data_IF_357312770955
#
_entry.id   IF_357312770955
#
_cell.length_a   1.000
_cell.length_b   1.000
_cell.length_c   1.000
_cell.angle_alpha   90.00
_cell.angle_beta   90.00
_cell.angle_gamma   90.00
#
_symmetry.space_group_name_H-M   'P 1'
#
loop_
_entity.id
_entity.type
_entity.pdbx_description
1 polymer ?
#
# COMPACT_ATOMS: atom_id res chain seq x y z
N UNK A 1 -35.54 44.65 -34.01
CA UNK A 1 -33.96 45.10 -33.35
C UNK A 1 -33.82 44.89 -32.09
N UNK A 2 -34.64 45.52 -31.05
CA UNK A 2 -34.71 45.53 -29.38
C UNK A 2 -34.73 44.59 -28.98
N UNK A 3 -35.64 43.76 -29.10
CA UNK A 3 -36.46 42.47 -28.41
C UNK A 3 -34.78 41.36 -28.54
N UNK A 4 -34.33 41.73 -29.91
CA UNK A 4 -33.29 40.88 -29.97
C UNK A 4 -31.92 41.04 -28.74
N UNK A 5 -31.16 42.73 -28.86
CA UNK A 5 -30.71 42.92 -27.83
C UNK A 5 -31.14 42.32 -26.14
N UNK A 6 -32.65 42.36 -26.35
CA UNK A 6 -33.06 41.99 -24.69
C UNK A 6 -32.59 40.46 -24.51
N UNK A 7 -32.67 40.06 -25.31
CA UNK A 7 -32.55 38.29 -25.81
C UNK A 7 -30.97 38.47 -24.82
N UNK A 8 -30.00 38.72 -25.79
CA UNK A 8 -28.51 38.94 -25.80
C UNK A 8 -28.19 39.10 -24.28
N UNK A 9 -28.92 40.22 -23.91
CA UNK A 9 -28.09 40.42 -22.44
C UNK A 9 -29.27 39.88 -21.17
N UNK A 10 -29.88 38.58 -21.64
CA UNK A 10 -30.29 38.22 -20.27
C UNK A 10 -29.63 37.11 -20.88
N UNK A 11 -28.99 36.02 -21.66
CA UNK A 11 -28.24 35.26 -22.40
C UNK A 11 -26.84 35.38 -21.83
N UNK A 12 -26.04 36.48 -22.10
CA UNK A 12 -25.00 37.03 -21.00
C UNK A 12 -24.98 36.70 -19.67
N UNK A 13 -25.99 37.89 -19.51
CA UNK A 13 -26.57 37.15 -17.73
C UNK A 13 -26.25 36.01 -17.22
N UNK A 14 -26.69 35.49 -17.85
CA UNK A 14 -26.97 33.62 -17.52
C UNK A 14 -25.36 33.21 -17.69
N UNK A 15 -24.92 32.85 -18.65
CA UNK A 15 -23.49 32.51 -18.94
C UNK A 15 -22.63 32.74 -17.79
N UNK A 16 -22.83 34.60 -17.43
CA UNK A 16 -22.14 35.43 -16.42
C UNK A 16 -22.58 34.69 -14.81
N UNK A 17 -23.95 34.15 -14.64
CA UNK A 17 -24.73 33.70 -13.28
C UNK A 17 -23.81 32.20 -12.90
N UNK A 18 -23.96 31.42 -14.20
CA UNK A 18 -23.52 30.19 -14.42
C UNK A 18 -21.97 29.91 -14.53
N UNK A 19 -20.69 31.09 -15.08
CA UNK A 19 -19.62 30.81 -14.96
C UNK A 19 -19.48 31.27 -12.94
N UNK A 20 -19.81 32.26 -12.11
CA UNK A 20 -20.09 32.70 -10.93
C UNK A 20 -20.34 31.61 -10.29
N UNK A 21 -21.37 30.59 -10.47
CA UNK A 21 -22.09 29.51 -9.74
C UNK A 21 -20.74 28.01 -9.80
N UNK A 22 -19.94 28.32 -10.58
CA UNK A 22 -18.63 27.15 -11.36
C UNK A 22 -17.73 27.76 -10.21
N UNK A 23 -17.29 28.93 -10.45
CA UNK A 23 -16.02 29.61 -9.19
C UNK A 23 -16.67 28.88 -8.03
N UNK A 24 -18.25 29.54 -7.76
CA UNK A 24 -18.08 28.88 -6.24
C UNK A 24 -18.20 27.59 -5.76
N UNK A 25 -18.52 26.59 -6.37
CA UNK A 25 -18.90 25.45 -6.39
C UNK A 25 -17.05 24.96 -6.28
N UNK A 26 -16.25 25.64 -7.48
CA UNK A 26 -15.15 25.54 -7.26
C UNK A 26 -14.01 25.86 -6.29
N UNK A 27 -14.58 26.51 -6.07
CA UNK A 27 -13.80 27.49 -4.53
C UNK A 27 -14.38 26.63 -3.24
N UNK A 28 -15.36 25.65 -2.70
CA UNK A 28 -16.13 24.97 -2.06
C UNK A 28 -15.28 23.84 -1.86
N UNK A 29 -15.40 23.26 -3.05
CA UNK A 29 -14.31 21.86 -3.30
C UNK A 29 -13.12 22.15 -3.20
N UNK A 30 -12.46 22.91 -2.84
CA UNK A 30 -11.07 23.41 -3.06
C UNK A 30 -10.65 23.83 -1.39
N UNK A 31 -11.83 24.33 -0.86
CA UNK A 31 -11.74 24.36 0.82
C UNK A 31 -12.20 22.96 1.72
N UNK A 32 -12.86 22.25 0.77
CA UNK A 32 -13.15 20.64 1.18
C UNK A 32 -12.21 19.55 1.17
N UNK A 33 -11.11 20.33 -0.11
CA UNK A 33 -10.19 19.08 -0.23
C UNK A 33 -8.34 20.15 1.06
N UNK A 34 -8.65 21.24 0.94
CA UNK A 34 -7.74 21.59 2.06
C UNK A 34 -8.17 21.10 3.82
N UNK A 35 -9.39 21.07 4.08
CA UNK A 35 -9.91 20.57 5.38
C UNK A 35 -9.42 19.23 5.28
N UNK A 36 -9.74 18.26 4.15
CA UNK A 36 -9.27 17.07 4.42
C UNK A 36 -7.59 16.73 4.67
N UNK A 37 -6.79 17.66 3.68
CA UNK A 37 -5.64 17.41 4.04
C UNK A 37 -5.07 17.67 5.64
N UNK A 38 -5.87 18.60 6.45
CA UNK A 38 -5.49 18.75 7.32
C UNK A 38 -5.67 17.93 8.62
N UNK A 39 -6.73 17.13 8.13
CA UNK A 39 -7.48 16.09 8.94
C UNK A 39 -6.34 14.60 9.00
N UNK A 40 -6.11 14.49 7.55
CA UNK A 40 -4.68 13.76 7.65
C UNK A 40 -3.35 13.83 7.98
N UNK A 41 -3.11 15.11 8.56
CA UNK A 41 -1.91 15.61 9.83
C UNK A 41 -2.21 15.05 10.79
N UNK A 42 -3.13 15.23 11.32
CA UNK A 42 -3.09 15.15 12.72
C UNK A 42 -3.57 13.48 13.10
N UNK A 43 -3.64 12.54 11.71
CA UNK A 43 -3.36 11.27 12.18
C UNK A 43 -2.03 10.51 12.85
N UNK A 44 -1.19 11.30 11.63
CA UNK A 44 0.85 10.87 11.58
C UNK A 44 0.80 10.75 13.15
N UNK A 45 0.62 11.76 13.86
CA UNK A 45 1.16 12.08 15.74
C UNK A 45 1.40 10.71 16.72
N UNK A 46 0.24 9.78 16.10
CA UNK A 46 0.37 8.71 17.45
C UNK A 46 1.41 7.24 17.06
N UNK A 47 2.03 7.03 16.19
CA UNK A 47 2.90 6.06 16.21
C UNK A 47 4.19 6.40 16.32
N UNK A 48 4.85 6.74 17.23
CA UNK A 48 6.51 6.95 17.75
C UNK A 48 6.76 5.97 19.10
N UNK A 49 5.80 5.66 19.36
CA UNK A 49 6.46 4.62 20.72
C UNK A 49 6.12 2.63 20.49
N UNK A 50 7.12 2.01 20.16
CA UNK A 50 7.07 0.54 20.42
C UNK A 50 8.40 -0.09 20.25
N UNK A 51 9.18 0.04 21.60
CA UNK A 51 10.44 -0.24 21.44
C UNK A 51 10.68 -2.20 21.45
N UNK A 52 11.83 -2.29 20.06
CA UNK A 52 11.90 -3.91 19.66
C UNK A 52 12.56 -4.39 20.60
N UNK A 53 12.34 -5.30 21.23
CA UNK A 53 13.02 -6.06 22.53
C UNK A 53 13.49 -7.27 21.57
N UNK A 54 14.51 -7.10 21.48
CA UNK A 54 15.42 -8.01 21.11
C UNK A 54 16.01 -9.86 21.67
N UNK A 55 15.07 -10.76 21.32
CA UNK A 55 14.96 -11.88 21.62
C UNK A 55 16.05 -12.77 21.43
N UNK A 56 17.19 -12.90 21.86
CA UNK A 56 18.08 -13.46 21.87
C UNK A 56 18.30 -15.05 21.52
N UNK A 57 19.53 -15.48 20.86
CA UNK A 57 19.40 -17.04 20.81
C UNK A 57 19.79 -17.76 21.85
N UNK A 58 19.58 -18.88 22.28
CA UNK A 58 19.52 -20.00 22.87
C UNK A 58 19.82 -21.12 22.34
N UNK A 59 20.98 -22.05 21.94
CA UNK A 59 20.96 -23.12 21.59
C UNK A 59 20.76 -24.13 22.67
N UNK A 60 20.81 -24.78 23.07
CA UNK A 60 21.01 -26.16 23.59
C UNK A 60 20.57 -26.91 22.47
N UNK A 61 22.21 -27.52 22.57
CA UNK A 61 22.39 -28.90 21.69
C UNK A 61 22.23 -30.21 22.87
N UNK A 62 21.52 -31.41 22.10
CA UNK A 62 21.47 -32.37 23.35
C UNK A 62 21.63 -33.84 22.00
N UNK A 63 22.79 -34.27 21.74
CA UNK A 63 22.60 -35.90 21.05
C UNK A 63 22.56 -36.72 22.38
N UNK A 64 21.84 -37.95 22.28
CA UNK A 64 22.20 -38.88 22.44
C UNK A 64 21.47 -40.43 21.59
N UNK A 65 22.13 -41.21 21.11
CA UNK A 65 21.71 -42.31 21.05
C UNK A 65 21.18 -43.71 21.67
N UNK A 66 20.16 -44.17 21.00
CA UNK A 66 19.20 -45.34 21.69
C UNK A 66 18.42 -46.00 20.55
N UNK A 67 19.09 -47.20 19.89
CA UNK A 67 18.14 -48.11 19.20
C UNK A 67 17.55 -49.04 20.59
N UNK A 68 15.69 -49.88 19.96
CA UNK A 68 15.50 -50.51 20.23
C UNK A 68 14.03 -50.69 19.55
N UNK A 69 13.92 -51.12 18.45
CA UNK A 69 13.15 -52.84 18.04
C UNK A 69 11.68 -52.93 18.66
N UNK A 70 11.04 -53.33 17.53
CA UNK A 70 9.98 -53.98 17.44
C UNK A 70 8.73 -53.98 18.40
N UNK A 71 7.66 -53.15 17.47
CA UNK A 71 6.21 -53.88 17.74
C UNK A 71 5.74 -53.42 16.54
N UNK A 72 4.74 -54.20 15.03
CA UNK A 72 3.64 -53.83 14.44
C UNK A 72 2.74 -54.97 15.06
N UNK A 73 1.41 -54.69 15.03
CA UNK A 73 0.36 -54.52 14.05
C UNK A 73 -0.34 -53.23 14.52
N UNK A 74 -1.26 -52.39 13.64
CA UNK A 74 -2.29 -53.47 12.77
C UNK A 74 -3.03 -52.46 11.96
N UNK A 75 -2.80 -52.85 10.40
CA UNK A 75 -4.08 -52.04 9.40
C UNK A 75 -5.36 -51.85 9.62
N UNK A 76 -6.88 -50.87 9.07
CA UNK A 76 -7.33 -50.40 9.31
C UNK A 76 -7.84 -49.77 8.08
N UNK A 77 -8.74 -50.80 6.71
CA UNK A 77 -8.51 -49.80 5.43
C UNK A 77 -9.77 -49.45 5.11
N UNK A 78 -9.89 -48.97 3.88
CA UNK A 78 -11.72 -48.54 3.75
C UNK A 78 -12.59 -49.83 2.98
N UNK A 79 -14.01 -49.57 3.58
CA UNK A 79 -14.99 -49.74 2.80
C UNK A 79 -16.35 -49.06 3.11
N UNK A 80 -17.38 -48.88 2.12
CA UNK A 80 -18.43 -47.89 2.13
C UNK A 80 -19.57 -48.71 2.98
N UNK A 81 -20.94 -48.56 2.96
CA UNK A 81 -21.80 -49.30 2.61
C UNK A 81 -23.13 -47.99 2.72
N UNK A 82 -24.19 -47.98 1.82
CA UNK A 82 -25.21 -47.15 2.06
C UNK A 82 -26.67 -47.65 2.96
N UNK A 83 -27.11 -46.77 3.47
CA UNK A 83 -28.53 -47.09 4.30
C UNK A 83 -29.50 -46.06 3.92
N UNK A 84 -30.48 -46.44 2.73
CA UNK A 84 -31.81 -45.70 3.09
C UNK A 84 -33.10 -45.58 3.48
N UNK A 85 -34.03 -44.88 4.34
CA UNK A 85 -34.93 -44.64 4.99
C UNK A 85 -35.66 -43.28 5.63
N UNK A 86 -36.45 -42.80 5.96
CA UNK A 86 -38.14 -42.84 5.19
C UNK A 86 -38.28 -41.30 5.37
N UNK A 87 -39.57 -41.27 4.60
CA UNK A 87 -40.29 -39.62 4.55
C UNK A 87 -41.47 -39.74 6.34
N UNK A 88 -40.99 -38.19 6.66
CA UNK A 88 -42.46 -37.57 7.09
C UNK A 88 -42.88 -36.26 6.82
N UNK A 89 -43.96 -35.93 5.67
CA UNK A 89 -44.63 -35.31 5.76
C UNK A 89 -45.80 -34.65 6.77
N UNK A 90 -45.60 -33.42 7.06
CA UNK A 90 -46.62 -32.46 8.07
C UNK A 90 -46.53 -31.19 7.09
N UNK A 91 -47.78 -30.58 6.63
CA UNK A 91 -48.07 -29.42 6.05
C UNK A 91 -49.44 -29.23 7.16
N UNK A 92 -49.15 -27.99 7.15
CA UNK A 92 -50.01 -26.76 7.84
C UNK A 92 -49.40 -26.06 8.52
N UNK A 93 -49.85 -24.64 9.23
CA UNK A 93 -50.38 -23.91 8.04
C UNK A 93 -50.31 -22.56 8.93
N UNK A 94 -49.56 -21.03 8.21
CA UNK A 94 -50.27 -19.46 8.60
C UNK A 94 -49.90 -18.99 9.74
N UNK A 95 -49.19 -17.70 10.26
CA UNK A 95 -49.11 -17.07 10.40
C UNK A 95 -48.47 -15.52 10.00
N UNK A 96 -48.93 -14.77 9.43
CA UNK A 96 -48.43 -13.86 8.36
C UNK A 96 -48.08 -12.80 9.60
N UNK A 97 -46.54 -12.39 9.69
CA UNK A 97 -46.08 -11.31 10.18
C UNK A 97 -45.23 -10.19 9.25
N UNK A 98 -45.41 -8.97 9.07
CA UNK A 98 -44.68 -8.34 8.19
C UNK A 98 -43.73 -8.10 8.50
N UNK A 99 -42.30 -8.99 8.81
CA UNK A 99 -41.30 -8.72 9.24
C UNK A 99 -40.47 -8.00 8.20
N UNK A 100 -39.88 -7.36 8.31
CA UNK A 100 -38.51 -6.42 7.55
C UNK A 100 -37.12 -7.39 7.76
N UNK A 101 -37.53 -8.67 6.98
CA UNK A 101 -36.59 -9.30 7.53
C UNK A 101 -34.90 -8.66 6.56
N UNK A 102 -34.68 -8.09 7.61
CA UNK A 102 -32.99 -7.72 7.04
C UNK A 102 -32.24 -8.68 6.27
N UNK A 103 -31.57 -7.72 5.62
CA UNK A 103 -30.73 -8.45 4.12
C UNK A 103 -29.72 -10.07 5.25
N UNK A 104 -29.86 -11.22 4.78
CA UNK A 104 -29.39 -12.08 5.08
C UNK A 104 -27.89 -11.94 5.33
N UNK A 105 -27.25 -11.95 6.89
CA UNK A 105 -25.75 -12.11 7.27
C UNK A 105 -24.80 -12.17 6.80
N UNK A 106 -24.98 -13.16 5.04
CA UNK A 106 -24.13 -13.32 4.47
C UNK A 106 -24.36 -12.04 2.98
N UNK A 107 -25.25 -11.17 3.06
CA UNK A 107 -25.63 -10.56 1.88
C UNK A 107 -25.13 -8.97 2.47
N UNK A 108 -25.06 -8.67 3.90
CA UNK A 108 -24.75 -7.85 4.78
C UNK A 108 -22.82 -7.62 4.57
N UNK A 109 -22.44 -9.04 4.61
CA UNK A 109 -21.11 -9.16 4.69
C UNK A 109 -20.69 -9.07 3.20
N UNK A 110 -20.88 -9.78 2.24
CA UNK A 110 -20.82 -9.26 0.50
C UNK A 110 -21.11 -8.02 0.19
N UNK A 111 -22.02 -7.54 0.96
CA UNK A 111 -21.86 -5.59 0.59
C UNK A 111 -20.27 -5.43 1.19
N UNK A 112 -20.31 -5.61 2.44
CA UNK A 112 -19.10 -4.87 2.92
C UNK A 112 -17.78 -5.31 2.36
N UNK A 113 -17.51 -6.50 1.87
CA UNK A 113 -16.08 -6.57 0.96
C UNK A 113 -16.49 -5.85 -0.10
N UNK A 114 -17.71 -5.89 -1.07
CA UNK A 114 -17.94 -4.97 -2.30
C UNK A 114 -17.44 -3.39 -1.90
N UNK A 115 -17.65 -3.22 -1.08
CA UNK A 115 -17.25 -1.79 -0.62
C UNK A 115 -16.31 -1.77 -0.25
N UNK A 116 -15.22 -2.56 0.50
CA UNK A 116 -13.82 -2.52 0.45
C UNK A 116 -13.26 -2.85 -0.45
N UNK A 117 -13.74 -3.65 -1.74
CA UNK A 117 -12.77 -4.14 -2.88
C UNK A 117 -12.63 -2.35 -3.88
N UNK A 118 -14.22 -2.04 -3.83
CA UNK A 118 -14.18 -0.58 -4.86
C UNK A 118 -13.55 0.45 -4.03
N UNK A 119 -13.19 0.42 -2.68
CA UNK A 119 -12.24 1.86 -1.85
C UNK A 119 -11.12 1.56 -2.45
N UNK A 120 -10.72 0.01 -3.20
CA UNK A 120 -9.13 -0.44 -3.24
C UNK A 120 -8.12 0.01 -2.56
N UNK A 121 -8.31 0.05 -1.20
CA UNK A 121 -7.06 -0.11 -0.41
C UNK A 121 -6.69 -1.16 0.90
N UNK A 122 -5.77 -1.49 0.64
CA UNK A 122 -5.01 -2.82 0.70
C UNK A 122 -5.18 -3.36 2.54
N UNK A 123 -4.93 -2.60 3.27
CA UNK A 123 -5.12 -2.56 4.78
C UNK A 123 -6.73 -2.77 4.81
N UNK A 124 -7.77 -1.44 4.36
CA UNK A 124 -9.03 -1.62 4.99
C UNK A 124 -9.90 -2.97 4.55
N UNK A 125 -8.93 -3.32 3.06
CA UNK A 125 -9.45 -5.18 2.52
C UNK A 125 -8.99 -6.19 3.06
N UNK A 126 -8.25 -6.25 4.03
CA UNK A 126 -7.82 -7.31 4.69
C UNK A 126 -8.89 -7.29 5.96
N UNK A 127 -8.55 -6.17 6.87
CA UNK A 127 -9.66 -5.95 7.50
C UNK A 127 -10.79 -6.74 7.73
N UNK A 128 -11.57 -6.07 6.20
CA UNK A 128 -12.95 -6.67 5.76
C UNK A 128 -12.96 -8.24 5.49
N UNK A 129 -11.55 -8.35 5.10
CA UNK A 129 -11.59 -9.99 4.76
C UNK A 129 -11.40 -10.28 6.01
N UNK A 130 -11.06 -10.71 7.15
CA UNK A 130 -11.19 -11.11 8.12
C UNK A 130 -12.09 -11.01 9.38
N UNK A 131 -13.10 -9.54 9.04
CA UNK A 131 -13.99 -9.97 10.02
C UNK A 131 -15.40 -10.37 8.92
N UNK A 132 -15.36 -10.56 7.68
CA UNK A 132 -16.52 -11.07 7.18
C UNK A 132 -16.40 -12.39 6.94
N UNK A 133 -14.98 -13.16 6.01
CA UNK A 133 -14.96 -14.24 6.01
C UNK A 133 -15.76 -15.48 6.29
N UNK A 134 -16.22 -15.30 7.17
CA UNK A 134 -17.07 -16.54 7.77
C UNK A 134 -18.54 -16.18 7.81
N UNK A 135 -18.99 -15.26 6.86
CA UNK A 135 -20.42 -15.23 6.73
C UNK A 135 -20.83 -14.75 5.34
N UNK A 136 -19.43 -14.07 4.48
CA UNK A 136 -19.85 -13.64 3.12
C UNK A 136 -19.64 -15.28 2.34
N UNK A 137 -20.42 -14.44 1.47
CA UNK A 137 -20.75 -15.55 -0.12
C UNK A 137 -19.13 -15.81 -0.62
N UNK A 138 -18.54 -17.45 -0.72
CA UNK A 138 -17.43 -18.22 -1.39
C UNK A 138 -16.98 -17.15 -2.62
N UNK A 139 -17.59 -16.98 -3.31
CA UNK A 139 -17.20 -15.99 -4.55
C UNK A 139 -17.13 -14.60 -4.63
N UNK A 140 -17.95 -13.85 -3.43
CA UNK A 140 -17.03 -12.65 -3.26
C UNK A 140 -15.94 -12.79 -2.43
N UNK A 141 -15.53 -13.67 -1.47
CA UNK A 141 -14.49 -13.94 -0.27
C UNK A 141 -13.24 -13.89 -1.61
N UNK A 142 -13.62 -15.09 -2.70
CA UNK A 142 -12.34 -15.46 -3.51
C UNK A 142 -12.01 -14.12 -4.29
N UNK A 143 -13.31 -13.13 -4.84
CA UNK A 143 -12.81 -12.11 -5.18
C UNK A 143 -12.05 -10.96 -4.14
N UNK A 144 -12.16 -11.02 -3.56
CA UNK A 144 -11.56 -10.21 -2.16
C UNK A 144 -10.22 -10.29 -2.08
N UNK A 145 -9.95 -12.13 -1.78
CA UNK A 145 -8.63 -12.51 -1.71
C UNK A 145 -7.66 -12.34 -2.95
N UNK A 146 -8.18 -12.57 -4.14
CA UNK A 146 -7.52 -11.79 -5.46
C UNK A 146 -7.30 -10.53 -5.60
N UNK A 147 -8.33 -9.64 -5.42
CA UNK A 147 -8.08 -8.37 -5.05
C UNK A 147 -6.61 -8.13 -4.03
N UNK A 148 -7.08 -8.38 -2.62
CA UNK A 148 -5.85 -8.24 -1.74
C UNK A 148 -4.28 -8.65 -2.61
N UNK A 149 -4.22 -10.25 -3.33
CA UNK A 149 -2.70 -10.43 -3.77
C UNK A 149 -2.54 -9.73 -5.09
N UNK A 150 -3.51 -8.97 -6.02
CA UNK A 150 -2.67 -7.87 -6.65
C UNK A 150 -2.48 -6.44 -6.05
N UNK A 151 -3.30 -6.43 -5.14
CA UNK A 151 -2.57 -4.81 -4.14
C UNK A 151 -1.84 -5.49 -3.62
N UNK A 152 -1.09 -6.33 -2.68
CA UNK A 152 -0.14 -7.01 -1.94
C UNK A 152 0.90 -6.75 -2.91
N UNK A 153 1.09 -6.88 -4.26
CA UNK A 153 1.86 -7.26 -5.48
C UNK A 153 2.20 -5.99 -5.44
N UNK A 154 1.26 -5.33 -6.10
CA UNK A 154 1.51 -3.68 -6.31
C UNK A 154 2.60 -3.14 -5.41
N UNK A 155 2.12 -2.77 -4.20
CA UNK A 155 2.66 -2.42 -3.22
C UNK A 155 4.19 -2.95 -2.98
N UNK A 156 4.74 -4.19 -3.10
CA UNK A 156 5.97 -4.54 -3.41
C UNK A 156 6.86 -3.98 -4.85
N UNK A 157 6.09 -4.13 -5.09
CA UNK A 157 6.99 -3.80 -6.83
C UNK A 157 7.32 -2.18 -6.55
N UNK A 158 6.33 -1.24 -6.35
CA UNK A 158 6.44 0.18 -6.03
C UNK A 158 7.53 0.27 -5.27
N UNK A 159 7.68 -0.43 -3.95
CA UNK A 159 8.48 -0.34 -3.00
C UNK A 159 10.06 -0.73 -3.29
N UNK A 160 9.81 -1.94 -4.26
CA UNK A 160 10.90 -1.78 -5.06
C UNK A 160 11.73 -0.91 -6.16
N UNK A 161 10.78 -0.65 -6.99
CA UNK A 161 11.25 0.44 -7.44
C UNK A 161 12.03 1.63 -6.94
N UNK A 162 11.19 2.08 -5.31
CA UNK A 162 11.56 3.63 -5.12
C UNK A 162 12.99 2.97 -4.59
N UNK A 163 13.11 1.68 -3.80
CA UNK A 163 14.73 1.45 -3.08
C UNK A 163 15.57 1.79 -4.19
N UNK A 164 15.48 1.19 -5.85
CA UNK A 164 16.36 1.13 -6.67
C UNK A 164 16.19 2.45 -7.49
N UNK A 165 14.96 3.46 -7.45
CA UNK A 165 15.52 4.88 -7.54
C UNK A 165 16.63 5.47 -6.83
N UNK A 166 16.31 5.31 -5.30
CA UNK A 166 17.24 5.77 -4.08
C UNK A 166 18.29 5.09 -4.32
N UNK A 167 18.77 3.99 -4.62
CA UNK A 167 19.96 3.80 -4.84
C UNK A 167 20.66 4.24 -5.82
N UNK A 168 20.17 4.49 -6.84
CA UNK A 168 20.66 4.95 -8.15
C UNK A 168 21.09 6.79 -7.93
N UNK A 169 20.19 7.36 -6.98
CA UNK A 169 19.86 8.46 -6.60
C UNK A 169 21.45 8.45 -5.87
N UNK A 170 21.42 7.77 -5.04
CA UNK A 170 22.70 8.00 -3.93
C UNK A 170 24.08 7.77 -4.52
N UNK A 171 23.92 6.95 -6.34
CA UNK A 171 25.33 6.61 -6.97
C UNK A 171 25.72 7.78 -7.39
N UNK A 172 24.44 8.57 -8.43
CA UNK A 172 24.72 9.79 -8.93
C UNK A 172 25.45 10.62 -7.78
N UNK A 173 24.74 11.12 -6.82
CA UNK A 173 25.45 11.69 -5.32
C UNK A 173 26.40 11.95 -5.28
N UNK A 174 26.73 10.11 -5.06
CA UNK A 174 28.63 10.01 -5.01
C UNK A 174 29.47 10.13 -6.02
N UNK A 175 29.09 9.83 -7.18
CA UNK A 175 29.69 10.37 -8.77
C UNK A 175 30.02 11.73 -8.82
N UNK A 176 28.79 12.70 -8.31
CA UNK A 176 29.01 14.25 -8.76
C UNK A 176 29.87 14.59 -7.67
N UNK A 177 29.83 13.65 -6.36
CA UNK A 177 30.86 14.27 -5.29
C UNK A 177 32.40 14.41 -5.62
N UNK A 178 32.49 12.87 -6.52
CA UNK A 178 33.85 12.23 -7.01
C UNK A 178 34.43 13.40 -7.84
N UNK A 179 33.69 13.87 -9.09
CA UNK A 179 34.12 14.90 -9.89
C UNK A 179 34.04 16.44 -9.42
N UNK A 180 33.35 16.93 -8.48
CA UNK A 180 33.90 18.20 -7.95
C UNK A 180 34.68 17.90 -7.19
N UNK A 181 35.36 16.89 -6.55
CA UNK A 181 36.53 16.77 -5.46
C UNK A 181 37.66 16.79 -7.14
N UNK A 182 37.73 16.22 -7.98
CA UNK A 182 38.65 15.80 -9.02
C UNK A 182 39.50 17.47 -9.59
N UNK A 183 37.85 18.49 -9.54
CA UNK A 183 37.97 19.80 -10.06
C UNK A 183 38.83 21.06 -9.09
N UNK A 184 38.42 20.41 -8.08
CA UNK A 184 39.05 21.41 -6.78
C UNK A 184 40.56 20.71 -6.98
N UNK A 185 40.70 19.72 -7.17
CA UNK A 185 42.59 19.26 -7.17
C UNK A 185 43.27 19.16 -8.72
N UNK A 186 42.31 19.52 -9.27
CA UNK A 186 43.09 20.47 -10.87
C UNK A 186 42.76 21.79 -11.08
N UNK A 187 42.57 22.62 -9.90
CA UNK A 187 43.01 23.97 -10.22
C UNK A 187 44.58 24.13 -10.45
N UNK A 188 45.01 24.44 -11.20
CA UNK A 188 46.79 24.40 -11.41
C UNK A 188 47.32 25.10 -10.40
N UNK A 189 48.33 24.83 -10.17
CA UNK A 189 49.15 25.17 -8.56
C UNK A 189 49.60 26.88 -9.18
N UNK A 190 49.38 27.51 -8.01
CA UNK A 190 49.06 28.91 -8.12
C UNK A 190 50.22 29.50 -9.11
N UNK A 191 50.83 29.83 -10.17
CA UNK A 191 52.06 30.64 -10.78
C UNK A 191 52.50 31.77 -9.92
N UNK A 192 53.04 31.99 -9.16
CA UNK A 192 53.59 32.47 -8.42
C UNK A 192 55.03 33.02 -8.51
N UNK A 193 55.01 33.39 -9.62
CA UNK A 193 56.48 33.94 -10.34
C UNK A 193 57.48 34.62 -9.76
N UNK A 194 58.17 33.81 -8.94
CA UNK A 194 59.58 34.36 -8.36
C UNK A 194 60.68 33.83 -7.68
N UNK A 195 61.96 33.50 -8.15
CA UNK A 195 62.94 34.27 -8.67
C UNK A 195 64.01 33.81 -9.55
N UNK A 196 65.10 34.53 -9.46
CA UNK A 196 66.37 34.26 -10.44
C UNK A 196 67.60 33.68 -9.45
N UNK A 197 68.55 33.31 -10.12
CA UNK A 197 69.53 32.83 -9.41
C UNK A 197 70.04 31.09 -8.44
N UNK A 198 70.66 31.04 -8.81
CA UNK A 198 72.13 31.02 -9.58
C UNK A 198 72.75 29.64 -10.23
N UNK A 199 73.84 29.71 -10.74
CA UNK A 199 74.77 28.56 -11.14
C UNK A 199 75.83 28.08 -10.51
N UNK A 200 75.81 26.52 -10.12
CA UNK A 200 77.02 26.40 -9.72
C UNK A 200 78.57 26.08 -10.57
N UNK A 201 78.99 27.61 -10.44
CA UNK A 201 80.84 26.89 -10.92
C UNK A 201 81.39 25.93 -10.59
N UNK A 202 82.00 25.09 -11.83
CA UNK A 202 82.82 23.89 -11.40
C UNK A 202 83.87 24.62 -10.50
N UNK A 203 84.52 24.03 -9.63
CA UNK A 203 85.83 23.96 -8.47
C UNK A 203 86.41 22.40 -9.07
N UNK A 204 87.43 22.53 -9.84
CA UNK A 204 88.06 21.07 -10.10
C UNK A 204 89.47 21.67 -9.32
N UNK A 205 89.93 21.15 -7.82
CA UNK A 205 90.93 21.18 -7.82
C UNK A 205 91.74 20.04 -7.40
N UNK A 206 93.21 19.98 -7.98
CA UNK A 206 94.07 19.16 -7.85
C UNK A 206 95.01 19.24 -6.72
#
# INVERSE_FOLDING_TARGET
REIRRQAQAREERRVKAEAEAARAQSEQAAELAAAALLAEEEAEGAHKQQPQKKIASMKIEAEQAGASEARAPVASASAAASGLAEADNEVLAAAGDEGVMGPAPSAAADVALRVAMAAAQYEGLIGAIEEHQALASEGVLAEAMAMHERLHKKRKQESQKLRRKHAAEMEMQASLSRLSLQEVTQSPPAAGSASTEAAPASEVIE
#
